data_IF_603529864775
#
_entry.id   IF_603529864775
#
_cell.length_a   1.000
_cell.length_b   1.000
_cell.length_c   1.000
_cell.angle_alpha   90.00
_cell.angle_beta   90.00
_cell.angle_gamma   90.00
#
_symmetry.space_group_name_H-M   'P 1'
#
loop_
_entity.id
_entity.type
_entity.pdbx_description
1 polymer ?
#
# COMPACT_ATOMS: atom_id res chain seq x y z
N UNK A 1 40.20 14.12 -3.95
CA UNK A 1 39.49 13.15 -2.58
C UNK A 1 39.16 13.71 -1.85
N UNK A 2 37.84 14.08 -1.42
CA UNK A 2 37.04 14.38 -0.12
C UNK A 2 36.51 13.01 0.38
N UNK A 3 37.39 13.13 1.57
CA UNK A 3 36.74 11.45 2.25
C UNK A 3 36.65 12.79 4.25
N UNK A 4 35.76 11.55 4.88
CA UNK A 4 35.62 12.04 6.18
C UNK A 4 36.31 11.22 7.11
N UNK A 5 37.32 11.50 8.53
CA UNK A 5 37.75 10.70 8.91
C UNK A 5 37.20 9.57 9.55
N UNK A 6 35.51 10.08 10.32
CA UNK A 6 34.46 8.94 10.59
C UNK A 6 34.23 7.90 9.71
N UNK A 7 33.97 6.79 10.05
CA UNK A 7 33.36 5.41 10.08
C UNK A 7 32.26 5.64 9.56
N UNK A 8 32.04 4.88 8.62
CA UNK A 8 30.32 5.11 7.52
C UNK A 8 30.21 4.82 6.10
N UNK A 9 29.29 4.68 5.84
CA UNK A 9 28.68 4.74 4.35
C UNK A 9 28.51 6.44 4.36
N UNK A 10 28.53 7.40 3.27
CA UNK A 10 28.38 8.79 3.29
C UNK A 10 27.60 8.49 2.05
N UNK A 11 25.77 9.04 2.19
CA UNK A 11 25.76 9.36 0.61
C UNK A 11 26.00 10.99 0.63
N UNK A 12 26.60 11.41 -0.65
CA UNK A 12 26.67 12.81 -1.04
C UNK A 12 25.54 13.13 -1.65
N UNK A 13 24.86 14.24 -0.70
CA UNK A 13 23.57 14.75 -0.98
C UNK A 13 23.18 16.69 -0.69
N UNK A 14 22.55 17.16 -1.45
CA UNK A 14 22.60 18.51 -1.28
C UNK A 14 20.92 18.75 -0.45
N UNK A 15 20.99 18.86 0.38
CA UNK A 15 18.83 18.95 1.40
C UNK A 15 18.71 17.44 1.19
N UNK A 16 17.20 17.52 0.77
CA UNK A 16 16.77 16.10 0.64
C UNK A 16 17.32 15.30 -0.87
N UNK A 17 17.96 16.36 -1.56
CA UNK A 17 18.21 15.55 -3.20
C UNK A 17 19.13 14.99 -2.95
N UNK A 18 19.42 13.86 -4.28
CA UNK A 18 20.85 13.61 -5.07
C UNK A 18 21.76 14.72 -5.19
N UNK A 19 23.27 14.51 -4.95
CA UNK A 19 23.86 15.45 -5.60
C UNK A 19 23.85 15.67 -6.74
N UNK A 20 24.34 17.06 -7.32
CA UNK A 20 23.69 17.21 -8.62
C UNK A 20 24.80 16.60 -9.69
N UNK A 21 26.09 16.20 -8.92
CA UNK A 21 27.24 15.56 -9.86
C UNK A 21 27.05 14.34 -9.31
N UNK A 22 27.68 12.47 -9.83
CA UNK A 22 27.81 11.80 -9.76
C UNK A 22 28.82 11.17 -8.86
N UNK A 23 28.55 11.72 -7.95
CA UNK A 23 29.72 11.31 -6.33
C UNK A 23 29.20 10.29 -6.14
N UNK A 24 30.44 9.40 -5.63
CA UNK A 24 30.79 8.43 -4.91
C UNK A 24 31.30 8.57 -2.96
N UNK A 25 30.72 8.34 -2.34
CA UNK A 25 31.31 8.45 -1.27
C UNK A 25 31.87 7.32 -0.94
N UNK A 26 33.58 7.30 -0.66
CA UNK A 26 34.10 6.20 0.37
C UNK A 26 34.54 6.24 1.43
N UNK A 27 34.57 5.29 2.21
CA UNK A 27 34.91 4.98 3.53
C UNK A 27 36.05 5.25 3.95
N UNK A 28 36.49 5.87 5.15
CA UNK A 28 37.74 6.18 5.51
C UNK A 28 39.15 4.96 5.61
N UNK A 29 38.92 4.23 5.27
CA UNK A 29 39.82 2.91 5.23
C UNK A 29 39.96 2.99 3.60
N UNK A 30 38.91 3.18 2.95
CA UNK A 30 39.01 2.82 1.53
C UNK A 30 39.98 4.15 0.56
N UNK A 31 39.24 5.12 0.97
CA UNK A 31 40.26 6.25 0.66
C UNK A 31 41.42 6.70 1.23
N UNK A 32 41.82 5.89 2.80
CA UNK A 32 43.10 5.60 3.12
C UNK A 32 44.27 4.81 1.97
N UNK A 33 43.34 3.31 1.39
CA UNK A 33 43.93 2.85 0.57
C UNK A 33 44.17 3.56 -0.77
N UNK A 34 43.22 4.44 -1.50
CA UNK A 34 43.16 5.41 -2.19
C UNK A 34 44.49 6.53 -2.91
N UNK A 35 44.14 6.94 -1.16
CA UNK A 35 45.46 7.90 -0.82
C UNK A 35 46.60 7.44 -1.04
N UNK A 36 46.66 6.12 -0.59
CA UNK A 36 48.28 5.90 -0.65
C UNK A 36 48.77 5.45 -1.83
N UNK A 37 47.87 4.89 -2.72
CA UNK A 37 47.95 4.45 -3.92
C UNK A 37 48.47 5.89 -5.24
N UNK A 38 47.43 7.14 -4.62
CA UNK A 38 47.95 8.18 -5.31
C UNK A 38 49.24 8.78 -4.81
N UNK A 39 49.59 9.09 -3.89
CA UNK A 39 51.43 9.09 -3.80
C UNK A 39 52.15 8.49 -4.66
N UNK A 40 51.66 7.49 -4.98
CA UNK A 40 53.28 7.39 -6.05
C UNK A 40 52.93 7.67 -7.62
N UNK A 41 52.06 8.39 -8.12
CA UNK A 41 51.57 8.89 -9.20
C UNK A 41 49.87 8.87 -9.87
N UNK A 42 50.02 8.54 -11.11
CA UNK A 42 48.45 8.45 -11.00
C UNK A 42 48.33 6.58 -10.82
N UNK A 43 46.92 6.74 -10.65
CA UNK A 43 46.54 5.45 -9.74
C UNK A 43 44.97 5.11 -10.71
N UNK A 44 44.86 3.61 -11.12
CA UNK A 44 43.83 3.15 -11.60
C UNK A 44 42.52 2.58 -11.18
N UNK A 45 41.74 3.13 -10.46
CA UNK A 45 40.71 2.52 -9.71
C UNK A 45 39.85 1.51 -10.61
N UNK A 46 39.42 0.50 -10.54
CA UNK A 46 38.51 -0.36 -10.65
C UNK A 46 37.41 -0.47 -9.41
N UNK A 47 36.57 -0.26 -10.04
CA UNK A 47 35.09 -0.59 -8.80
C UNK A 47 33.87 -1.11 -9.16
N UNK A 48 33.31 -2.30 -8.20
CA UNK A 48 32.29 -2.65 -9.24
C UNK A 48 30.76 -2.28 -7.85
N UNK A 49 29.52 -1.68 -8.63
CA UNK A 49 28.86 -1.16 -7.37
C UNK A 49 27.60 -2.39 -7.78
N UNK A 50 26.48 -2.49 -6.61
CA UNK A 50 25.67 -2.93 -6.95
C UNK A 50 24.10 -1.77 -6.81
N UNK A 51 23.65 -1.36 -8.10
CA UNK A 51 22.93 -0.35 -8.12
C UNK A 51 21.54 -0.33 -7.09
N UNK A 52 21.23 -1.86 -7.30
CA UNK A 52 19.99 -1.63 -6.21
C UNK A 52 20.33 -3.09 -5.36
N UNK A 53 20.51 -3.01 -4.05
CA UNK A 53 20.95 -4.41 -3.46
C UNK A 53 19.79 -5.14 -3.10
N UNK A 54 20.17 -6.54 -3.17
CA UNK A 54 18.68 -7.78 -3.32
C UNK A 54 18.52 -7.92 -1.89
N UNK A 55 19.26 -7.24 -0.37
CA UNK A 55 19.01 -7.37 0.48
C UNK A 55 19.26 -6.01 1.75
N UNK A 56 18.72 -6.61 2.19
CA UNK A 56 19.02 -5.14 3.69
C UNK A 56 19.02 -5.85 5.23
N UNK A 57 19.92 -5.02 5.83
CA UNK A 57 20.31 -5.70 7.22
C UNK A 57 19.25 -4.41 8.45
N UNK A 58 18.18 -4.85 8.72
CA UNK A 58 17.71 -3.81 9.53
C UNK A 58 18.11 -4.30 11.17
N UNK A 59 19.17 -3.70 11.69
CA UNK A 59 19.63 -4.13 12.62
C UNK A 59 19.35 -3.52 14.10
N UNK A 60 19.32 -4.15 15.40
CA UNK A 60 19.16 -3.13 16.55
C UNK A 60 19.80 -3.90 17.43
N UNK A 61 20.96 -3.28 18.37
CA UNK A 61 21.56 -3.88 18.99
C UNK A 61 21.28 -3.15 20.72
N UNK A 62 20.02 -3.07 21.43
CA UNK A 62 19.96 -2.43 22.66
C UNK A 62 20.90 -3.16 23.41
N UNK A 63 21.30 -2.21 24.21
CA UNK A 63 22.25 -2.62 25.65
C UNK A 63 21.50 -1.93 26.83
N UNK A 64 22.03 -2.58 27.92
CA UNK A 64 21.07 -1.96 29.15
C UNK A 64 22.59 -1.19 30.34
N UNK A 65 22.40 -0.08 30.85
CA UNK A 65 23.59 0.42 31.34
C UNK A 65 24.44 1.48 30.75
N UNK A 66 25.19 1.69 31.05
CA UNK A 66 26.40 2.60 30.46
C UNK A 66 27.33 1.96 29.14
N UNK A 67 27.36 2.54 28.36
CA UNK A 67 28.41 1.67 27.50
C UNK A 67 29.91 2.30 27.78
N UNK A 68 30.79 1.54 28.42
CA UNK A 68 32.03 1.55 29.03
C UNK A 68 33.22 1.57 28.21
N UNK A 69 32.80 0.91 26.76
CA UNK A 69 33.63 0.16 25.91
C UNK A 69 33.37 0.36 24.59
N UNK A 70 34.35 -0.07 23.35
CA UNK A 70 33.76 -0.42 22.60
C UNK A 70 32.82 -1.53 22.09
N UNK A 71 31.67 -1.23 21.40
CA UNK A 71 31.19 -2.59 20.94
C UNK A 71 31.59 -2.82 19.49
N UNK A 72 31.27 -4.21 19.24
CA UNK A 72 31.37 -4.95 18.05
C UNK A 72 30.30 -5.92 17.75
N UNK A 73 29.70 -5.61 16.83
CA UNK A 73 28.27 -6.73 16.71
C UNK A 73 28.86 -7.51 15.04
N UNK A 74 29.05 -8.61 15.01
CA UNK A 74 28.82 -10.06 14.02
C UNK A 74 28.03 -10.81 13.83
N UNK A 75 26.88 -10.70 13.19
CA UNK A 75 25.73 -11.16 12.95
C UNK A 75 25.75 -12.66 11.83
N UNK A 76 24.82 -13.52 11.84
CA UNK A 76 24.59 -14.30 10.52
C UNK A 76 23.36 -14.20 10.46
N UNK A 77 23.21 -14.54 9.10
CA UNK A 77 21.69 -14.31 8.91
C UNK A 77 20.88 -15.42 9.54
N UNK A 78 21.33 -16.83 9.73
CA UNK A 78 20.93 -17.40 10.70
C UNK A 78 20.16 -17.10 12.59
N UNK A 79 20.59 -16.22 12.51
CA UNK A 79 20.05 -15.45 14.03
C UNK A 79 19.50 -14.26 14.08
N UNK A 80 18.96 -13.94 12.06
CA UNK A 80 18.05 -13.30 12.03
C UNK A 80 16.63 -13.81 11.40
N UNK A 81 15.52 -13.02 11.66
CA UNK A 81 14.11 -12.80 10.75
C UNK A 81 14.21 -12.58 9.27
N UNK A 82 13.57 -13.55 8.47
CA UNK A 82 14.19 -12.54 7.32
C UNK A 82 12.63 -12.54 6.03
N UNK A 83 12.47 -11.51 5.65
CA UNK A 83 11.69 -11.00 4.54
C UNK A 83 11.51 -11.30 3.40
N UNK A 84 11.45 -11.65 2.46
CA UNK A 84 11.83 -11.52 1.20
C UNK A 84 10.02 -10.59 0.54
N UNK A 85 10.51 -9.27 0.53
CA UNK A 85 9.70 -8.31 0.43
C UNK A 85 9.32 -8.10 -1.64
N UNK A 86 8.52 -8.01 -1.77
CA UNK A 86 8.46 -7.85 -3.24
C UNK A 86 7.71 -6.04 -3.11
N UNK A 87 7.89 -5.65 -3.97
CA UNK A 87 7.42 -3.92 -4.11
C UNK A 87 6.78 -3.86 -5.81
N UNK A 88 5.39 -3.93 -5.80
CA UNK A 88 5.01 -3.20 -6.70
C UNK A 88 5.02 -1.68 -7.58
N UNK A 89 5.72 -1.25 -8.77
CA UNK A 89 5.17 0.54 -9.00
C UNK A 89 3.69 0.42 -9.34
N UNK A 90 3.33 1.75 -9.38
CA UNK A 90 1.83 2.33 -9.75
C UNK A 90 2.32 2.57 -11.13
N UNK A 91 2.75 1.60 -12.32
CA UNK A 91 2.44 1.97 -13.31
C UNK A 91 4.09 2.87 -14.18
N UNK A 92 4.33 3.37 -13.27
CA UNK A 92 5.82 3.85 -13.42
C UNK A 92 7.38 3.64 -12.38
N UNK A 93 8.17 2.84 -13.17
CA UNK A 93 9.47 2.71 -12.65
C UNK A 93 9.92 3.86 -11.37
N UNK A 94 10.08 3.39 -10.39
CA UNK A 94 10.74 4.54 -9.21
C UNK A 94 11.14 4.08 -8.03
N UNK A 95 11.98 4.96 -7.32
CA UNK A 95 12.12 4.63 -6.27
C UNK A 95 11.71 5.47 -5.23
N UNK A 96 11.06 4.09 -4.36
CA UNK A 96 9.59 4.53 -3.23
C UNK A 96 11.11 4.46 -1.69
N UNK A 97 10.01 5.61 -1.06
CA UNK A 97 10.86 5.75 0.53
C UNK A 97 10.37 5.12 0.87
N UNK A 98 11.36 3.95 2.21
CA UNK A 98 11.22 2.93 2.76
C UNK A 98 11.32 3.60 4.26
N UNK A 99 10.41 3.73 4.95
CA UNK A 99 10.50 4.26 6.44
C UNK A 99 10.71 3.36 6.98
N UNK A 100 11.25 2.89 8.06
CA UNK A 100 11.24 1.57 9.13
C UNK A 100 11.38 1.75 10.79
N UNK A 101 10.37 2.39 11.31
CA UNK A 101 10.28 2.49 12.36
C UNK A 101 10.52 1.21 13.27
N UNK A 102 11.33 1.28 14.87
CA UNK A 102 11.82 0.39 15.94
C UNK A 102 10.81 0.73 17.18
N UNK A 103 10.27 -0.58 17.65
CA UNK A 103 9.45 0.28 19.13
C UNK A 103 10.06 -0.84 19.97
N UNK A 104 10.29 -0.42 21.39
CA UNK A 104 11.30 -1.68 22.13
C UNK A 104 9.90 -1.46 23.79
N UNK A 105 10.11 -2.37 23.90
CA UNK A 105 8.91 -2.78 25.28
C UNK A 105 9.01 -2.02 26.25
N UNK A 106 9.61 -1.28 26.37
CA UNK A 106 9.62 0.32 27.23
C UNK A 106 8.93 1.41 26.83
N UNK A 107 7.97 0.94 25.50
CA UNK A 107 7.10 2.04 24.75
C UNK A 107 7.95 3.29 24.18
N UNK A 108 8.86 3.14 23.99
CA UNK A 108 10.01 4.19 22.47
C UNK A 108 10.18 3.24 21.24
N UNK A 109 10.01 4.68 20.50
CA UNK A 109 9.94 4.35 18.95
C UNK A 109 10.82 5.08 18.81
N UNK A 110 11.39 4.99 17.53
CA UNK A 110 12.43 5.50 16.91
C UNK A 110 12.66 5.14 15.39
N UNK A 111 12.65 5.93 14.54
CA UNK A 111 13.16 5.33 12.97
C UNK A 111 14.95 4.95 13.05
N UNK A 112 14.65 4.28 12.24
CA UNK A 112 16.00 3.10 12.04
C UNK A 112 16.27 3.17 10.54
N UNK A 113 15.43 3.43 9.59
CA UNK A 113 15.83 4.89 8.63
C UNK A 113 15.03 6.11 8.09
N UNK A 114 15.63 6.43 7.60
CA UNK A 114 15.28 7.96 6.94
C UNK A 114 15.35 8.09 5.62
N UNK A 115 14.40 8.17 4.71
CA UNK A 115 14.70 8.13 3.38
C UNK A 115 15.64 7.53 2.80
N UNK A 116 15.53 6.04 3.37
CA UNK A 116 16.16 4.56 2.40
C UNK A 116 15.05 4.63 1.27
N UNK A 117 15.57 4.17 0.39
CA UNK A 117 15.19 4.15 -1.33
C UNK A 117 14.95 2.60 -1.06
N UNK A 118 13.61 2.13 -2.20
CA UNK A 118 13.75 0.99 -2.78
C UNK A 118 13.02 0.84 -3.84
N UNK A 119 13.49 -0.22 -4.98
CA UNK A 119 13.21 -0.27 -6.63
C UNK A 119 12.02 -0.29 -6.34
N UNK A 120 10.64 0.25 -7.39
CA UNK A 120 9.75 -0.20 -7.49
C UNK A 120 9.25 -0.49 -9.00
N UNK A 121 9.22 -1.34 -9.75
CA UNK A 121 8.92 -2.68 -9.31
C UNK A 121 10.79 -3.71 -8.74
N UNK A 122 10.74 -4.33 -8.00
CA UNK A 122 11.18 -4.68 -7.31
C UNK A 122 11.13 -6.17 -6.20
N UNK A 123 12.50 -6.69 -5.94
CA UNK A 123 12.52 -8.02 -5.24
C UNK A 123 13.80 -7.63 -4.01
N UNK A 124 13.80 -7.95 -2.92
CA UNK A 124 14.63 -7.69 -1.94
C UNK A 124 14.58 -8.75 -0.71
N UNK A 125 15.57 -9.03 -0.57
CA UNK A 125 15.25 -9.74 1.45
C UNK A 125 16.05 -9.27 2.29
N UNK A 126 15.11 -8.70 3.30
CA UNK A 126 14.98 -7.62 4.30
C UNK A 126 14.96 -8.99 5.78
N UNK A 127 16.41 -8.58 6.47
CA UNK A 127 16.58 -9.23 7.44
C UNK A 127 16.50 -8.08 8.58
N UNK A 128 15.85 -9.00 9.71
CA UNK A 128 15.73 -8.25 10.89
C UNK A 128 16.03 -8.49 12.14
N UNK A 129 16.64 -8.03 12.93
CA UNK A 129 16.97 -8.56 14.58
C UNK A 129 15.67 -9.19 14.88
N UNK A 130 16.06 -10.12 15.58
CA UNK A 130 14.65 -11.64 16.23
C UNK A 130 14.84 -10.80 17.41
N UNK A 131 13.94 -11.07 18.25
CA UNK A 131 13.58 -11.35 19.59
C UNK A 131 12.16 -9.89 20.16
N UNK A 132 12.21 -9.09 21.21
CA UNK A 132 11.38 -8.68 21.72
C UNK A 132 11.25 -6.81 20.62
N UNK A 133 12.26 -6.88 19.95
CA UNK A 133 12.13 -5.58 19.19
C UNK A 133 10.68 -5.58 18.17
N UNK A 134 10.04 -4.24 18.15
CA UNK A 134 8.93 -4.82 17.02
C UNK A 134 9.23 -3.98 16.09
N UNK A 135 9.00 -4.45 14.87
CA UNK A 135 9.05 -3.53 13.99
C UNK A 135 8.21 -3.66 12.86
N UNK A 136 7.89 -1.60 12.26
CA UNK A 136 7.12 -1.32 11.34
C UNK A 136 7.43 -0.81 10.26
N UNK A 137 7.40 -1.19 9.04
CA UNK A 137 7.80 -0.76 7.78
C UNK A 137 6.88 -0.11 7.12
N UNK A 138 7.23 1.28 6.31
CA UNK A 138 5.86 2.18 6.16
C UNK A 138 7.00 2.62 5.06
N UNK A 139 5.99 2.36 3.71
CA UNK A 139 6.57 2.84 2.09
C UNK A 139 5.68 3.96 1.68
N UNK A 140 6.44 4.72 0.81
CA UNK A 140 5.61 6.01 0.48
C UNK A 140 6.41 5.92 -1.49
N UNK A 141 5.68 6.11 -2.44
CA UNK A 141 5.57 6.26 -3.57
C UNK A 141 6.30 7.36 -3.95
N UNK A 142 6.44 8.51 -3.30
CA UNK A 142 6.49 9.92 -3.41
C UNK A 142 6.81 10.40 -2.22
N UNK A 143 7.99 11.44 -2.55
CA UNK A 143 8.70 12.28 -0.91
C UNK A 143 8.64 13.81 -1.43
N UNK A 144 8.22 14.62 -0.70
CA UNK A 144 7.73 14.74 1.05
C UNK A 144 6.48 14.15 1.07
N UNK A 145 5.61 14.29 -0.06
CA UNK A 145 4.11 14.89 -0.17
C UNK A 145 3.47 13.29 -0.57
N UNK A 146 3.51 12.33 -0.67
CA UNK A 146 2.80 11.07 -0.76
C UNK A 146 2.21 10.42 -0.03
N UNK A 147 1.27 9.40 -0.31
CA UNK A 147 0.74 8.73 0.82
C UNK A 147 1.41 7.98 1.45
N UNK A 148 1.53 7.05 2.71
CA UNK A 148 1.98 6.42 3.34
C UNK A 148 1.41 5.43 3.32
N UNK A 149 1.87 3.84 2.98
CA UNK A 149 1.73 2.73 3.10
C UNK A 149 2.17 2.03 3.96
N UNK A 150 1.23 1.37 5.17
CA UNK A 150 1.82 0.95 6.49
C UNK A 150 1.98 -0.65 6.50
N UNK A 151 2.43 -1.35 6.88
CA UNK A 151 2.61 -2.71 7.26
C UNK A 151 2.66 -3.08 9.06
N UNK A 152 2.21 -3.85 9.12
CA UNK A 152 1.62 -4.31 10.63
C UNK A 152 3.26 -4.36 11.32
N UNK A 153 2.70 -3.73 12.54
CA UNK A 153 4.40 -3.88 13.60
C UNK A 153 4.06 -5.16 13.93
N UNK A 154 5.23 -5.95 13.93
CA UNK A 154 5.86 -7.34 14.52
C UNK A 154 6.86 -7.71 14.75
N UNK A 155 7.57 -8.51 15.81
CA UNK A 155 8.59 -9.42 16.06
C UNK A 155 9.06 -10.31 15.15
N UNK A 156 10.36 -10.59 14.67
CA UNK A 156 10.47 -11.20 14.27
C UNK A 156 11.29 -12.59 14.85
N UNK A 157 11.25 -13.83 14.35
CA UNK A 157 12.04 -15.14 15.16
C UNK A 157 13.30 -15.26 14.16
N UNK A 158 14.31 -15.71 14.76
CA UNK A 158 15.40 -15.94 14.14
C UNK A 158 15.88 -17.73 13.13
N UNK A 159 15.92 -17.39 12.18
CA UNK A 159 16.01 -18.30 11.25
C UNK A 159 14.50 -18.43 10.49
N UNK A 160 13.34 -17.90 10.86
CA UNK A 160 11.91 -18.08 9.89
C UNK A 160 11.77 -16.64 9.18
N UNK A 161 12.21 -17.25 7.72
CA UNK A 161 11.65 -16.49 6.98
C UNK A 161 9.80 -15.96 6.69
N UNK A 162 10.02 -15.63 6.00
CA UNK A 162 7.95 -14.94 5.72
C UNK A 162 8.52 -13.68 4.66
N UNK A 163 7.55 -13.68 3.84
CA UNK A 163 6.91 -12.56 2.60
C UNK A 163 6.00 -11.36 2.67
N UNK A 164 5.98 -10.70 1.97
CA UNK A 164 5.26 -9.40 2.08
C UNK A 164 5.32 -8.83 1.20
N UNK A 165 4.52 -8.44 0.16
CA UNK A 165 3.97 -8.04 -1.03
C UNK A 165 3.84 -6.34 -1.30
N UNK A 166 4.36 -5.57 -1.31
CA UNK A 166 3.84 -4.41 -1.00
C UNK A 166 3.35 -3.65 -2.29
N UNK A 167 2.12 -2.86 -2.47
CA UNK A 167 1.82 -2.05 -3.40
C UNK A 167 0.84 -3.05 -4.01
N UNK A 168 0.57 -4.17 -4.09
CA UNK A 168 0.24 -5.38 -4.70
C UNK A 168 -1.47 -5.35 -5.01
N UNK A 169 -1.23 -5.50 -6.63
CA UNK A 169 -3.15 -5.43 -7.42
C UNK A 169 -3.45 -4.21 -7.51
N UNK A 170 -4.56 -3.93 -7.00
CA UNK A 170 -5.63 -2.93 -7.46
C UNK A 170 -5.30 -2.27 -5.98
N UNK A 171 -5.13 -0.69 -5.86
CA UNK A 171 -5.35 0.04 -4.91
C UNK A 171 -6.08 0.88 -4.74
N UNK A 172 -7.33 0.48 -3.80
CA UNK A 172 -8.50 0.81 -3.53
C UNK A 172 -9.11 0.94 -2.10
N UNK A 173 -9.90 1.57 -1.33
CA UNK A 173 -10.53 1.84 -0.12
C UNK A 173 -10.62 0.53 0.03
N UNK A 174 -10.80 0.66 1.37
CA UNK A 174 -10.89 -1.25 1.72
C UNK A 174 -11.23 -0.33 3.24
N UNK A 175 -11.09 -2.22 4.52
CA UNK A 175 -11.69 -1.72 5.88
C UNK A 175 -10.34 -0.90 6.02
N UNK A 176 -10.02 -0.34 7.17
CA UNK A 176 -8.94 0.40 8.05
C UNK A 176 -8.97 -0.91 9.08
N UNK A 177 -7.65 -0.47 9.71
CA UNK A 177 -7.02 -1.27 10.63
C UNK A 177 -6.47 -1.27 11.53
N UNK A 178 -6.58 -1.88 12.59
CA UNK A 178 -6.21 -1.61 13.97
C UNK A 178 -4.42 -1.48 13.88
N UNK A 179 -3.34 -1.10 15.26
CA UNK A 179 -2.20 -1.59 15.56
C UNK A 179 -1.47 -2.72 15.31
N UNK A 180 -2.49 -3.76 15.64
CA UNK A 180 -2.35 -4.95 15.28
C UNK A 180 -2.40 -5.37 13.86
N UNK A 181 -2.81 -4.92 13.19
CA UNK A 181 -3.70 -5.21 11.91
C UNK A 181 -4.58 -6.30 11.44
N UNK A 182 -5.78 -5.92 12.37
CA UNK A 182 -6.60 -6.46 12.40
C UNK A 182 -7.51 -5.18 11.56
N UNK A 183 -8.79 -5.88 11.04
CA UNK A 183 -9.84 -4.84 10.68
C UNK A 183 -10.44 -4.16 11.98
N UNK A 184 -10.50 -2.51 11.48
CA UNK A 184 -10.85 -2.03 12.30
C UNK A 184 -12.68 -1.39 11.83
N UNK A 185 -13.31 -0.75 12.55
CA UNK A 185 -14.56 -0.32 11.99
C UNK A 185 -14.33 0.65 10.88
N UNK A 186 -15.09 0.40 9.56
CA UNK A 186 -15.44 1.31 8.97
C UNK A 186 -16.26 2.30 8.40
N UNK A 187 -17.76 1.73 8.87
CA UNK A 187 -18.67 2.51 9.37
C UNK A 187 -19.78 2.19 10.37
N UNK A 188 -20.49 2.88 10.99
CA UNK A 188 -21.53 2.60 11.66
C UNK A 188 -22.57 3.83 12.33
N UNK A 189 -23.57 3.01 12.44
CA UNK A 189 -24.95 4.13 13.26
C UNK A 189 -24.99 4.23 14.59
N UNK A 190 -24.73 4.91 14.77
CA UNK A 190 -24.94 5.65 16.63
C UNK A 190 -26.28 6.76 16.03
N UNK A 191 -27.64 5.69 16.94
CA UNK A 191 -28.44 6.24 17.05
C UNK A 191 -29.18 6.91 15.59
N UNK A 192 -29.17 8.49 15.40
CA UNK A 192 -29.63 8.94 14.22
C UNK A 192 -28.74 10.09 13.42
N UNK A 193 -27.46 9.02 13.48
CA UNK A 193 -26.20 9.33 13.03
C UNK A 193 -25.72 8.39 12.55
N UNK A 194 -25.06 8.19 11.02
CA UNK A 194 -24.33 7.61 10.57
C UNK A 194 -22.48 8.03 10.00
N UNK A 195 -22.05 7.50 10.82
CA UNK A 195 -20.11 7.60 10.53
C UNK A 195 -19.36 6.77 10.05
N UNK A 196 -18.92 7.20 9.11
CA UNK A 196 -18.01 6.18 8.16
C UNK A 196 -16.64 7.06 7.45
N UNK A 197 -15.58 6.05 7.74
CA UNK A 197 -14.33 5.95 7.63
C UNK A 197 -13.78 5.53 7.25
N UNK A 198 -13.51 4.29 6.08
CA UNK A 198 -12.67 3.52 5.43
C UNK A 198 -11.14 4.04 5.37
N UNK A 199 -10.09 2.85 5.01
CA UNK A 199 -9.11 3.43 4.55
C UNK A 199 -9.22 4.10 3.18
N UNK A 200 -8.51 4.89 2.72
CA UNK A 200 -8.45 5.41 2.09
C UNK A 200 -8.03 4.63 0.29
N UNK A 201 -7.14 3.84 0.91
CA UNK A 201 -6.43 3.01 -0.62
C UNK A 201 -5.58 1.90 0.49
N UNK A 202 -6.10 0.25 -0.14
CA UNK A 202 -5.46 -0.39 0.64
C UNK A 202 -4.64 -1.59 -0.55
N UNK A 203 -3.91 -2.30 -0.06
CA UNK A 203 -3.10 -3.52 -1.26
C UNK A 203 -3.93 -4.72 -0.25
N UNK A 204 -2.97 -5.63 -0.03
CA UNK A 204 -3.84 -7.19 0.11
C UNK A 204 -3.20 -7.14 1.53
N UNK A 205 -2.26 -6.23 1.98
CA UNK A 205 -1.63 -6.69 3.19
C UNK A 205 -1.76 -5.57 4.22
N UNK A 206 -1.64 -4.07 3.55
CA UNK A 206 -1.60 -2.80 4.10
C UNK A 206 -2.66 -1.88 3.69
N UNK A 207 -2.20 -0.56 4.69
CA UNK A 207 -3.18 0.09 4.27
C UNK A 207 -2.16 1.57 4.55
N UNK A 208 -2.97 2.69 3.43
CA UNK A 208 -2.50 3.45 2.70
C UNK A 208 -3.08 4.63 3.32
N UNK A 209 -2.10 5.57 4.79
CA UNK A 209 -2.89 6.93 4.76
C UNK A 209 -2.73 7.75 3.58
N UNK A 210 -3.59 8.96 3.81
CA UNK A 210 -3.01 9.77 2.38
C UNK A 210 -2.46 11.07 2.62
N UNK A 211 -1.59 11.23 1.73
CA UNK A 211 -0.86 12.16 1.73
C UNK A 211 -0.94 13.49 1.78
N UNK A 212 -2.12 13.76 1.78
CA UNK A 212 -2.89 15.43 1.68
C UNK A 212 -2.51 16.82 0.92
N UNK A 213 -1.56 16.63 -0.19
CA UNK A 213 -1.42 17.19 -1.09
C UNK A 213 -1.01 16.82 -2.47
N UNK A 214 -1.77 15.48 -2.47
CA UNK A 214 -2.60 14.81 -4.39
C UNK A 214 -3.36 13.64 -3.50
N UNK A 215 -3.35 13.38 -2.51
CA UNK A 215 -4.92 12.25 -2.22
C UNK A 215 -5.99 13.14 -2.16
N UNK A 216 -6.97 13.10 -2.63
CA UNK A 216 -8.12 14.19 -2.55
C UNK A 216 -9.47 13.11 -2.38
N UNK A 217 -10.25 13.13 -1.70
CA UNK A 217 -11.45 12.32 -1.78
C UNK A 217 -12.90 13.46 -1.07
N UNK A 218 -14.42 12.37 -1.30
CA UNK A 218 -15.53 13.01 -1.01
C UNK A 218 -16.44 11.64 -0.67
N UNK A 219 -17.51 12.12 0.20
CA UNK A 219 -18.76 11.32 0.13
C UNK A 219 -19.99 12.05 0.05
N UNK A 220 -20.77 11.20 -0.46
CA UNK A 220 -22.05 11.71 -0.81
C UNK A 220 -23.36 10.02 -0.21
N UNK A 221 -24.00 10.54 0.60
CA UNK A 221 -25.25 9.80 1.21
C UNK A 221 -25.92 10.15 0.66
N UNK A 222 -26.81 8.85 -0.29
CA UNK A 222 -28.52 9.10 -0.11
C UNK A 222 -29.13 8.10 0.97
N UNK A 223 -30.82 8.39 0.73
CA UNK A 223 -31.68 7.86 1.43
C UNK A 223 -32.74 7.44 0.71
N UNK A 224 -32.97 6.08 -0.05
CA UNK A 224 -34.58 6.36 -1.05
C UNK A 224 -34.29 6.66 -1.88
N UNK A 225 -33.19 7.12 -2.49
CA UNK A 225 -32.87 8.08 -3.95
C UNK A 225 -32.23 9.51 -3.67
N UNK A 226 -32.87 9.71 -2.73
CA UNK A 226 -32.43 11.28 -2.20
C UNK A 226 -31.36 11.61 -1.35
N UNK A 227 -30.42 12.47 -1.53
CA UNK A 227 -29.75 12.97 -1.11
C UNK A 227 -29.36 13.72 -0.02
N UNK A 228 -29.19 12.86 1.42
CA UNK A 228 -29.11 13.66 2.67
C UNK A 228 -27.75 14.17 3.60
N UNK A 229 -26.68 13.35 2.70
CA UNK A 229 -25.34 14.61 3.43
C UNK A 229 -24.45 14.12 2.35
N UNK A 230 -23.54 15.21 2.25
CA UNK A 230 -22.19 15.40 1.65
C UNK A 230 -21.11 15.70 2.34
N UNK A 231 -19.59 15.01 2.07
CA UNK A 231 -18.88 15.83 2.86
C UNK A 231 -17.31 16.03 1.84
N UNK A 232 -17.25 16.87 2.43
CA UNK A 232 -15.53 17.34 1.42
C UNK A 232 -14.49 16.23 1.70
N UNK A 233 -14.45 15.60 2.53
CA UNK A 233 -13.58 14.27 2.65
C UNK A 233 -14.29 13.01 2.53
N UNK A 234 -13.00 11.87 2.14
CA UNK A 234 -12.98 10.68 2.31
C UNK A 234 -13.62 10.25 3.39
N UNK A 235 -13.96 11.00 4.26
CA UNK A 235 -14.77 10.19 5.70
C UNK A 235 -16.03 11.38 6.29
N UNK A 236 -16.92 11.12 7.03
CA UNK A 236 -17.72 12.03 7.31
C UNK A 236 -18.74 11.27 8.34
N UNK A 237 -19.80 12.42 9.12
CA UNK A 237 -20.85 11.86 9.96
C UNK A 237 -21.97 12.51 9.44
N UNK A 238 -22.90 11.72 8.90
CA UNK A 238 -24.29 12.20 8.40
C UNK A 238 -25.79 11.85 9.41
N UNK A 239 -26.17 13.21 9.62
CA UNK A 239 -27.54 13.08 10.15
C UNK A 239 -28.98 12.12 9.39
N UNK A 240 -29.60 11.03 9.97
CA UNK A 240 -30.52 10.91 9.30
C UNK A 240 -31.59 10.39 9.83
N UNK A 241 -32.58 10.31 9.60
CA UNK A 241 -34.14 9.57 10.47
C UNK A 241 -34.29 8.22 10.90
N UNK A 242 -34.59 8.28 11.88
CA UNK A 242 -34.39 6.59 12.95
C UNK A 242 -35.09 5.10 11.52
N UNK A 243 -36.09 6.12 10.79
CA UNK A 243 -37.16 4.77 10.38
C UNK A 243 -35.88 3.67 9.23
N UNK A 244 -36.17 2.43 9.55
CA UNK A 244 -35.10 1.97 8.29
C UNK A 244 -35.40 2.44 6.91
N UNK A 245 -34.43 2.05 6.01
CA UNK A 245 -34.38 2.44 4.56
C UNK A 245 -33.64 2.39 3.81
N UNK A 246 -33.27 2.13 2.84
CA UNK A 246 -32.67 1.94 1.63
C UNK A 246 -31.05 2.97 1.44
N UNK A 247 -29.98 3.13 1.75
CA UNK A 247 -29.17 3.82 1.70
C UNK A 247 -28.35 3.74 0.39
N UNK A 248 -27.85 4.33 0.01
CA UNK A 248 -26.33 4.59 -0.98
C UNK A 248 -25.56 5.43 -0.49
N UNK A 249 -23.96 4.86 -0.23
CA UNK A 249 -22.98 5.84 0.28
C UNK A 249 -22.04 5.81 -1.17
N UNK A 250 -21.78 6.93 -1.65
CA UNK A 250 -20.45 6.68 -2.38
C UNK A 250 -19.38 7.70 -2.03
N UNK A 251 -18.02 6.86 -1.95
CA UNK A 251 -16.97 7.13 -1.94
C UNK A 251 -16.18 7.84 -3.42
N UNK A 252 -15.83 8.77 -3.17
CA UNK A 252 -14.83 9.26 -4.72
C UNK A 252 -13.29 9.50 -3.89
N UNK A 253 -12.23 9.11 -4.34
CA UNK A 253 -10.61 8.67 -4.25
C UNK A 253 -9.87 9.44 -5.25
N UNK A 254 -9.03 10.40 -5.50
CA UNK A 254 -8.15 10.76 -6.44
C UNK A 254 -7.22 11.03 -6.04
N UNK A 255 -6.53 10.60 -7.04
CA UNK A 255 -4.69 11.02 -6.49
C UNK A 255 -4.16 12.15 -7.48
N UNK A 256 -3.69 12.95 -7.97
CA UNK A 256 -3.53 14.11 -8.56
C UNK A 256 -1.92 14.96 -8.17
N UNK A 257 -1.65 15.77 -9.04
CA UNK A 257 -0.38 16.92 -8.64
C UNK A 257 0.73 16.26 -8.96
N UNK A 258 1.72 17.10 -8.22
CA UNK A 258 3.17 16.28 -7.78
C UNK A 258 3.32 14.91 -7.52
N UNK A 259 2.06 14.71 -5.89
CA UNK A 259 2.73 13.20 -5.62
C UNK A 259 2.24 12.28 -6.76
N UNK A 260 1.27 12.58 -7.79
CA UNK A 260 0.55 11.49 -8.74
C UNK A 260 1.80 11.24 -9.81
N UNK A 261 3.17 11.98 -10.10
CA UNK A 261 3.98 11.80 -11.01
C UNK A 261 4.36 10.19 -11.25
N UNK A 262 4.52 9.39 -10.27
CA UNK A 262 4.85 8.28 -10.39
C UNK A 262 3.48 7.24 -10.24
N UNK A 263 2.28 7.62 -10.48
CA UNK A 263 1.29 6.90 -10.33
C UNK A 263 0.49 7.25 -11.43
N UNK A 264 0.19 5.77 -12.22
CA UNK A 264 -0.55 6.16 -13.60
C UNK A 264 -1.22 4.96 -13.41
N UNK A 265 -1.57 3.95 -12.11
CA UNK A 265 -2.73 3.39 -11.76
C UNK A 265 -3.88 3.32 -10.87
N UNK A 266 -5.08 3.16 -10.41
CA UNK A 266 -5.65 3.16 -9.87
C UNK A 266 -5.99 5.13 -9.30
N UNK A 267 -6.11 5.29 -10.40
CA UNK A 267 -5.99 7.05 -10.32
C UNK A 267 -6.85 7.74 -9.59
N UNK A 268 -7.90 7.27 -10.17
CA UNK A 268 -9.06 7.57 -9.23
C UNK A 268 -10.51 6.12 -9.47
N UNK A 269 -10.54 6.21 -7.88
CA UNK A 269 -11.51 5.20 -7.58
C UNK A 269 -13.29 5.85 -7.14
N UNK A 270 -14.45 5.51 -7.52
CA UNK A 270 -15.69 5.38 -7.19
C UNK A 270 -16.27 4.39 -6.56
N UNK A 271 -16.22 4.02 -5.42
CA UNK A 271 -17.06 3.21 -4.74
C UNK A 271 -18.64 3.41 -3.86
N UNK A 272 -19.52 2.60 -4.55
CA UNK A 272 -21.04 2.81 -3.82
C UNK A 272 -21.30 1.82 -3.53
N UNK A 273 -21.53 1.80 -2.29
CA UNK A 273 -22.32 0.98 -1.25
C UNK A 273 -23.58 0.99 -0.77
N UNK A 274 -24.76 -0.16 -1.55
CA UNK A 274 -25.70 -0.03 -1.04
C UNK A 274 -26.25 -0.80 -0.30
N UNK A 275 -26.99 -0.33 0.90
CA UNK A 275 -27.14 -1.34 2.19
C UNK A 275 -28.65 -0.56 2.71
N UNK A 276 -29.50 -1.47 3.84
CA UNK A 276 -30.29 -0.68 4.70
C UNK A 276 -30.05 -0.28 6.14
N UNK A 277 -30.15 0.38 6.89
CA UNK A 277 -30.06 0.70 7.77
C UNK A 277 -31.03 1.26 9.13
N UNK A 278 -31.34 1.03 9.69
CA UNK A 278 -32.38 1.26 10.95
C UNK A 278 -31.78 2.09 12.26
N UNK A 279 -32.72 2.77 13.07
CA UNK A 279 -32.09 2.71 14.54
C UNK A 279 -32.97 1.72 15.44
N UNK A 280 -31.55 1.34 16.14
CA UNK A 280 -32.46 0.55 17.36
C UNK A 280 -31.17 1.33 18.76
N UNK A 281 -32.67 1.39 19.56
CA UNK A 281 -32.09 2.63 20.41
C UNK A 281 -31.38 1.99 21.28
N UNK A 282 -31.29 0.16 21.36
CA UNK A 282 -30.78 -0.51 22.38
C UNK A 282 -28.92 -1.14 22.14
N UNK A 283 -28.83 -0.29 20.65
CA UNK A 283 -27.35 -1.04 20.28
C UNK A 283 -26.81 0.71 20.03
N UNK A 284 -25.61 0.48 21.15
CA UNK A 284 -24.78 1.61 21.06
C UNK A 284 -23.55 1.79 19.76
N UNK A 285 -23.58 1.13 18.91
CA UNK A 285 -22.64 0.78 17.68
C UNK A 285 -23.86 0.13 16.61
N UNK A 286 -23.65 0.31 15.75
CA UNK A 286 -24.47 -0.53 14.72
C UNK A 286 -23.17 -0.36 13.51
N UNK A 287 -22.53 -1.84 12.95
CA UNK A 287 -21.91 -1.72 11.92
C UNK A 287 -22.46 -1.61 10.36
N UNK A 288 -22.05 -0.53 9.61
CA UNK A 288 -22.75 -0.34 8.72
C UNK A 288 -22.35 -1.65 7.32
N UNK A 289 -23.40 -2.10 6.15
CA UNK A 289 -22.80 -3.52 6.06
C UNK A 289 -21.83 -2.97 4.64
N UNK A 290 -21.02 -2.76 4.51
CA UNK A 290 -20.07 -2.08 3.41
C UNK A 290 -19.09 -3.10 3.22
N UNK A 291 -19.72 -3.40 1.56
CA UNK A 291 -18.21 -4.64 1.49
C UNK A 291 -17.60 -3.81 0.37
N UNK A 292 -15.81 -4.54 0.90
CA UNK A 292 -14.62 -4.11 0.31
C UNK A 292 -14.43 -5.07 -1.05
N UNK A 293 -14.88 -4.72 -2.08
CA UNK A 293 -13.88 -5.30 -3.09
C UNK A 293 -12.51 -5.70 -3.28
N UNK A 294 -12.43 -7.23 -3.47
CA UNK A 294 -10.90 -7.90 -3.26
C UNK A 294 -10.55 -8.29 -4.56
N UNK A 295 -9.47 -7.84 -5.62
CA UNK A 295 -9.15 -8.15 -6.95
C UNK A 295 -7.87 -9.24 -6.51
N UNK A 296 -7.65 -10.49 -7.67
CA UNK A 296 -6.80 -10.77 -7.88
C UNK A 296 -6.63 -11.13 -9.27
N UNK A 297 -5.68 -9.97 -9.65
CA UNK A 297 -5.53 -9.33 -11.39
C UNK A 297 -4.28 -10.25 -11.55
N UNK A 298 -4.08 -11.06 -12.25
CA UNK A 298 -2.30 -11.59 -12.44
C UNK A 298 -2.04 -10.52 -13.84
N UNK A 299 -1.57 -9.57 -12.88
CA UNK A 299 -0.51 -8.59 -13.25
C UNK A 299 0.69 -8.67 -12.66
N UNK A 300 1.74 -7.80 -13.82
CA UNK A 300 3.53 -7.65 -13.09
C UNK A 300 3.65 -6.78 -11.91
N UNK A 301 4.71 -6.93 -12.10
CA UNK A 301 5.68 -4.97 -11.11
C UNK A 301 4.66 -3.88 -11.37
N UNK A 302 4.86 -4.02 -12.32
CA UNK A 302 4.34 -2.35 -13.27
C UNK A 302 2.95 -2.25 -13.46
N UNK A 303 1.99 -3.72 -13.25
CA UNK A 303 0.35 -3.30 -13.56
C UNK A 303 -0.04 -3.45 -14.98
N UNK A 304 0.79 -4.56 -15.03
CA UNK A 304 0.52 -4.99 -16.85
C UNK A 304 -0.38 -6.45 -16.90
N UNK A 305 -0.80 -6.70 -17.55
CA UNK A 305 -1.26 -8.05 -17.83
C UNK A 305 -1.35 -8.01 -19.66
N UNK A 306 -0.62 -9.19 -20.02
CA UNK A 306 -0.51 -9.70 -21.61
C UNK A 306 -1.89 -9.22 -22.48
N UNK A 307 -2.04 -8.87 -23.45
CA UNK A 307 -2.53 -8.32 -24.44
C UNK A 307 -3.00 -9.78 -25.38
N UNK A 308 -3.74 -10.46 -24.41
CA UNK A 308 -4.50 -12.16 -24.98
C UNK A 308 -6.08 -11.70 -24.37
N UNK A 309 -6.65 -12.06 -25.08
CA UNK A 309 -7.75 -13.31 -24.61
C UNK A 309 -8.03 -13.68 -23.41
N UNK A 310 -9.25 -14.23 -22.52
CA UNK A 310 -8.96 -15.08 -21.24
C UNK A 310 -8.38 -14.51 -19.90
N UNK A 311 -7.87 -13.09 -20.10
CA UNK A 311 -7.28 -13.15 -18.98
C UNK A 311 -8.30 -13.21 -17.41
N UNK A 312 -7.86 -14.03 -16.66
CA UNK A 312 -8.89 -14.08 -15.41
C UNK A 312 -8.87 -13.35 -14.26
N UNK A 313 -9.69 -12.43 -13.85
CA UNK A 313 -9.60 -11.79 -12.57
C UNK A 313 -10.73 -12.24 -11.12
N UNK A 314 -9.42 -12.62 -10.32
CA UNK A 314 -10.34 -13.81 -8.96
C UNK A 314 -11.19 -12.14 -8.38
N UNK A 315 -12.46 -12.62 -7.88
CA UNK A 315 -13.11 -11.54 -7.29
C UNK A 315 -13.70 -12.32 -5.56
N UNK A 316 -13.72 -11.53 -4.76
CA UNK A 316 -14.06 -11.19 -3.67
C UNK A 316 -14.43 -10.38 -2.88
N UNK A 317 -15.17 -10.39 -1.83
CA UNK A 317 -14.85 -9.05 -0.68
C UNK A 317 -14.77 -9.15 0.81
N UNK A 318 -14.28 -8.14 1.19
CA UNK A 318 -14.25 -8.15 2.88
C UNK A 318 -14.97 -7.25 3.24
N UNK A 319 -15.41 -7.24 4.93
CA UNK A 319 -16.12 -6.69 5.44
C UNK A 319 -15.12 -5.78 6.39
N UNK A 320 -15.74 -5.16 7.40
CA UNK A 320 -14.94 -4.41 8.49
C UNK A 320 -14.97 -5.52 9.75
N UNK A 321 -14.24 -4.36 10.89
CA UNK A 321 -14.93 -4.76 12.42
C UNK A 321 -16.39 -4.91 12.97
N UNK A 322 -17.48 -4.08 12.11
CA UNK A 322 -18.77 -3.96 12.49
C UNK A 322 -19.48 -4.91 11.97
N UNK A 323 -18.85 -5.88 10.73
CA UNK A 323 -19.47 -6.64 9.28
C UNK A 323 -18.96 -7.45 8.55
N UNK A 324 -19.34 -8.65 8.92
CA UNK A 324 -18.83 -9.68 8.34
C UNK A 324 -19.86 -10.08 6.88
N UNK A 325 -19.30 -10.29 5.69
CA UNK A 325 -20.09 -10.13 4.61
C UNK A 325 -21.25 -12.08 3.99
N UNK A 326 -22.29 -11.73 3.79
CA UNK A 326 -22.72 -13.30 3.28
C UNK A 326 -21.86 -13.50 2.00
N UNK A 327 -22.12 -14.50 1.56
CA UNK A 327 -21.13 -15.42 0.25
C UNK A 327 -22.04 -14.60 -0.77
N UNK A 328 -21.33 -14.29 -1.56
CA UNK A 328 -21.33 -13.33 -2.58
C UNK A 328 -22.35 -14.02 -3.72
N UNK A 329 -23.62 -13.71 -4.27
CA UNK A 329 -24.69 -14.06 -4.65
C UNK A 329 -24.74 -13.78 -6.09
N UNK A 330 -23.92 -12.34 -6.32
CA UNK A 330 -23.49 -11.79 -8.17
C UNK A 330 -22.69 -11.43 -7.77
N UNK A 331 -21.78 -11.45 -8.98
CA UNK A 331 -21.14 -10.85 -9.45
C UNK A 331 -20.97 -10.17 -10.56
N UNK A 332 -20.50 -8.72 -10.99
CA UNK A 332 -20.58 -8.36 -12.47
C UNK A 332 -19.62 -7.83 -12.28
N UNK A 333 -18.57 -7.75 -13.92
CA UNK A 333 -17.44 -7.01 -14.24
C UNK A 333 -17.21 -6.40 -16.04
N UNK A 334 -17.18 -5.14 -15.78
CA UNK A 334 -17.19 -4.17 -17.26
C UNK A 334 -16.11 -3.76 -17.23
N UNK A 335 -15.51 -3.42 -18.36
CA UNK A 335 -14.00 -2.98 -18.31
C UNK A 335 -14.10 -1.93 -19.86
N UNK A 336 -13.47 -0.78 -19.64
CA UNK A 336 -13.57 0.26 -20.78
C UNK A 336 -12.01 0.39 -21.06
N UNK A 337 -11.44 0.79 -22.04
CA UNK A 337 -10.25 1.86 -22.94
C UNK A 337 -10.06 3.02 -22.92
N UNK A 338 -11.19 3.49 -22.71
CA UNK A 338 -11.95 4.72 -23.38
C UNK A 338 -12.30 5.81 -21.69
N UNK A 339 -11.90 5.25 -20.59
CA UNK A 339 -11.67 5.87 -19.08
C UNK A 339 -13.80 5.55 -18.53
N UNK A 340 -14.19 5.17 -19.28
CA UNK A 340 -15.62 4.55 -18.76
C UNK A 340 -16.71 5.15 -19.86
N UNK A 341 -16.50 5.69 -21.13
CA UNK A 341 -17.84 6.08 -21.69
C UNK A 341 -17.94 5.12 -22.66
N UNK A 342 -17.57 4.15 -23.00
CA UNK A 342 -17.61 2.80 -23.09
C UNK A 342 -17.35 1.54 -22.74
N UNK A 343 -18.17 0.69 -22.42
CA UNK A 343 -18.09 -0.87 -21.67
C UNK A 343 -18.02 -1.57 -22.50
N UNK A 344 -17.28 -2.59 -22.17
CA UNK A 344 -17.39 -4.36 -22.48
C UNK A 344 -17.57 -5.44 -21.18
N UNK A 345 -18.33 -5.76 -21.51
CA UNK A 345 -18.87 -7.13 -20.25
C UNK A 345 -17.87 -8.20 -20.30
N UNK A 346 -17.43 -8.12 -19.09
CA UNK A 346 -16.70 -10.06 -18.70
C UNK A 346 -17.44 -10.67 -18.89
N UNK A 347 -16.88 -11.69 -18.61
CA UNK A 347 -17.92 -13.44 -18.60
C UNK A 347 -17.70 -13.22 -17.44
N UNK A 348 -18.95 -13.50 -16.28
CA UNK A 348 -18.08 -13.73 -14.74
C UNK A 348 -18.41 -15.39 -14.48
N UNK A 349 -18.10 -16.20 -13.94
CA UNK A 349 -18.58 -17.52 -13.10
C UNK A 349 -18.38 -17.77 -11.83
N UNK A 350 -19.04 -18.56 -11.06
CA UNK A 350 -18.48 -18.80 -9.84
C UNK A 350 -18.76 -20.24 -9.41
N UNK A 351 -16.79 -20.51 -9.51
CA UNK A 351 -16.12 -22.02 -9.81
C UNK A 351 -15.75 -22.43 -8.25
N UNK A 352 -15.76 -23.70 -7.68
CA UNK A 352 -15.17 -23.94 -6.60
C UNK A 352 -15.08 -22.55 -5.28
N UNK A 353 -15.81 -22.45 -4.99
CA UNK A 353 -16.51 -20.81 -4.34
C UNK A 353 -15.79 -19.86 -4.29
N UNK A 354 -14.97 -19.50 -5.53
CA UNK A 354 -14.59 -18.27 -6.47
C UNK A 354 -15.10 -17.79 -7.23
N UNK A 355 -15.36 -16.63 -7.08
CA UNK A 355 -15.85 -15.83 -8.33
C UNK A 355 -14.54 -15.20 -9.43
N UNK A 356 -14.84 -15.47 -10.83
CA UNK A 356 -13.98 -14.70 -11.90
C UNK A 356 -14.54 -14.18 -12.55
N UNK A 357 -14.00 -12.63 -13.17
CA UNK A 357 -13.92 -12.54 -14.01
C UNK A 357 -13.10 -12.80 -15.68
N UNK A 358 -13.82 -13.08 -16.63
CA UNK A 358 -12.36 -13.29 -17.95
C UNK A 358 -12.86 -12.06 -18.81
N UNK A 359 -11.36 -11.35 -19.07
CA UNK A 359 -11.66 -10.36 -19.93
C UNK A 359 -10.91 -10.68 -21.13
N UNK A 360 -11.22 -9.64 -22.33
CA UNK A 360 -10.57 -10.01 -23.65
C UNK A 360 -9.71 -8.87 -24.20
N UNK A 361 -8.44 -8.80 -24.22
CA UNK A 361 -7.56 -7.85 -23.95
C UNK A 361 -6.90 -7.91 -25.60
N UNK A 362 -6.98 -9.12 -26.67
CA UNK A 362 -6.16 -9.15 -27.72
C UNK A 362 -5.94 -8.23 -27.93
N UNK A 363 -6.58 -7.59 -28.66
CA UNK A 363 -6.97 -6.40 -29.87
C UNK A 363 -5.84 -5.00 -28.83
N UNK A 364 -5.86 -4.54 -27.71
CA UNK A 364 -5.60 -3.75 -26.36
C UNK A 364 -4.53 -3.44 -26.26
N UNK A 365 -3.31 -4.05 -26.75
CA UNK A 365 -1.96 -3.54 -26.61
C UNK A 365 -2.13 -2.08 -26.32
N UNK A 366 -1.19 -1.52 -24.93
CA UNK A 366 -0.66 -0.29 -24.67
C UNK A 366 -1.88 0.46 -24.41
N UNK A 367 -3.12 0.00 -24.24
CA UNK A 367 -4.12 0.66 -23.74
C UNK A 367 -4.08 0.53 -21.90
N UNK A 368 -4.93 1.92 -21.17
CA UNK A 368 -5.33 1.41 -19.80
C UNK A 368 -6.62 1.13 -19.75
N UNK A 369 -7.06 0.33 -18.91
CA UNK A 369 -8.01 -0.09 -18.73
C UNK A 369 -8.52 0.22 -16.99
N UNK A 370 -9.89 0.65 -16.93
CA UNK A 370 -11.24 1.05 -15.93
C UNK A 370 -11.83 0.05 -15.85
N UNK A 371 -11.72 -0.13 -14.41
CA UNK A 371 -12.79 -1.32 -14.42
C UNK A 371 -13.73 -0.96 -13.51
N UNK A 372 -15.38 -1.54 -14.07
CA UNK A 372 -16.10 -1.29 -13.16
C UNK A 372 -16.53 -3.21 -12.54
N UNK A 373 -16.77 -2.71 -11.21
CA UNK A 373 -17.26 -4.28 -10.48
C UNK A 373 -18.39 -3.95 -9.73
N UNK A 374 -19.38 -5.04 -9.96
CA UNK A 374 -20.49 -4.89 -8.96
C UNK A 374 -20.54 -6.03 -8.18
N UNK A 375 -20.92 -6.45 -6.98
CA UNK A 375 -20.51 -7.38 -6.00
C UNK A 375 -21.64 -7.61 -5.54
N UNK A 376 -23.21 -8.33 -4.80
CA UNK A 376 -24.00 -8.53 -3.78
C UNK A 376 -23.93 -9.57 -2.99
N UNK A 377 -23.77 -9.34 -1.93
CA UNK A 377 -23.89 -10.86 -0.66
C UNK A 377 -24.56 -11.76 -0.36
N UNK A 378 -25.41 -12.43 0.07
CA UNK A 378 -26.29 -13.20 0.08
C UNK A 378 -27.39 -12.40 1.33
N UNK A 379 -27.18 -11.24 1.55
CA UNK A 379 -27.58 -10.47 2.76
C UNK A 379 -28.28 -9.29 2.03
N UNK A 380 -27.67 -9.53 0.67
CA UNK A 380 -28.82 -8.02 -0.23
C UNK A 380 -28.11 -7.00 -0.21
N UNK A 381 -26.75 -7.01 0.32
CA UNK A 381 -26.19 -5.58 0.64
C UNK A 381 -25.13 -5.60 -0.76
N UNK A 382 -24.83 -4.65 -1.27
CA UNK A 382 -24.31 -3.98 -2.88
C UNK A 382 -22.93 -3.33 -2.76
N UNK A 383 -21.95 -3.70 -3.33
CA UNK A 383 -20.82 -2.27 -3.78
C UNK A 383 -20.47 -2.19 -5.36
N UNK A 384 -20.50 -1.48 -5.91
CA UNK A 384 -20.12 -0.71 -7.24
C UNK A 384 -19.08 -0.09 -6.91
N UNK A 385 -17.86 -0.64 -7.89
CA UNK A 385 -16.31 0.10 -7.52
C UNK A 385 -16.22 0.31 -9.03
N UNK A 386 -16.01 1.52 -9.62
CA UNK A 386 -15.22 2.00 -10.29
C UNK A 386 -13.57 2.37 -10.07
N UNK A 387 -12.72 1.90 -11.16
CA UNK A 387 -11.14 2.26 -10.91
C UNK A 387 -11.07 2.53 -12.13
N UNK A 388 -10.25 3.62 -11.99
CA UNK A 388 -9.82 4.31 -13.44
C UNK A 388 -7.81 3.65 -13.02
N UNK A 389 -7.75 3.49 -14.26
CA UNK A 389 -6.60 2.61 -14.99
C UNK A 389 -6.41 1.89 -13.77
N UNK A 390 -7.27 0.99 -13.51
CA UNK A 390 -7.15 0.03 -12.83
C UNK A 390 -5.68 -1.11 -13.35
N UNK A 391 -4.80 -1.38 -14.39
CA UNK A 391 -3.88 -1.48 -14.83
C UNK A 391 -4.04 -1.56 -16.12
N UNK A 392 -2.91 -1.63 -17.17
CA UNK A 392 -2.50 -1.82 -18.35
C UNK A 392 -2.34 -2.94 -19.02
N UNK A 393 -2.15 -3.10 -20.53
CA UNK A 393 -2.21 -4.32 -21.08
C UNK A 393 -1.10 -4.04 -22.04
N UNK A 394 -0.08 -5.19 -22.10
CA UNK A 394 1.17 -5.08 -22.76
C UNK A 394 1.51 -5.92 -23.71
#
# INVERSE_FOLDING_TARGET
LVHRPSAGDWQPGLGYGAAPLPVLGLRADEAAVLKTALGKGKAEVSWTATAVSPFVYNLSFPEKGQLTSDRTYKVRDKKLGSVVSTHESMGVAADFVDTLLVSRPYGATYSASSLALVAAPGKRTEYYTAGDTVWQKMLSSSFPWGELMTGDARTYQAGRATTEEWYRGLLVPGAPRDAQGKEALAGERQDNTIGVAPAFMTDSEHIGQQGSFGDIGNMRLKREGDVVGESGYPFGVFTVPAEDAAYELTLMTTKIGSPAAVWKRSTQTETTWGFRSERKPDVASQGLPLLFPRYDVPSDGMKTVPAKNGQRIGLAATGHAGYTPGELTSAKVSFSYDGGETWHAATTAHQGGRWTATVDHADAAGRSVTLRTELTDANGNSVVQTVTDAYAVR
#
